data_IF_348527117438
#
_entry.id   IF_348527117438
#
_cell.length_a   1.000
_cell.length_b   1.000
_cell.length_c   1.000
_cell.angle_alpha   90.00
_cell.angle_beta   90.00
_cell.angle_gamma   90.00
#
_symmetry.space_group_name_H-M   'P 1'
#
loop_
_entity.id
_entity.type
_entity.pdbx_description
1 polymer ?
#
# COMPACT_ATOMS: atom_id res chain seq x y z
N UNK A 1 -16.76 -10.51 14.54
CA UNK A 1 -17.91 -9.95 13.68
C UNK A 1 -18.04 -10.74 12.44
N UNK A 2 -19.07 -11.11 12.06
CA UNK A 2 -19.60 -11.78 10.87
C UNK A 2 -20.53 -10.54 9.79
N UNK A 3 -19.86 -10.80 8.47
CA UNK A 3 -20.25 -10.06 7.62
C UNK A 3 -20.68 -10.87 6.14
N UNK A 4 -22.05 -10.68 5.80
CA UNK A 4 -22.56 -11.18 4.72
C UNK A 4 -22.16 -10.36 3.39
N UNK A 5 -22.07 -10.79 2.66
CA UNK A 5 -21.39 -10.20 1.09
C UNK A 5 -21.58 -10.66 -0.07
N UNK A 6 -22.84 -10.02 -0.34
CA UNK A 6 -23.86 -10.13 -1.31
C UNK A 6 -23.43 -9.62 -2.72
N UNK A 7 -23.07 -9.87 -4.07
CA UNK A 7 -22.53 -9.34 -5.03
C UNK A 7 -23.34 -9.61 -5.90
N UNK A 8 -23.57 -9.25 -7.13
CA UNK A 8 -24.15 -9.46 -7.99
C UNK A 8 -23.37 -8.40 -9.80
N UNK A 9 -22.58 -9.34 -10.44
CA UNK A 9 -22.28 -9.12 -11.39
C UNK A 9 -22.60 -9.91 -13.08
N UNK A 10 -22.75 -8.98 -13.04
CA UNK A 10 -23.35 -9.37 -14.80
C UNK A 10 -21.86 -8.85 -16.25
N UNK A 11 -21.57 -10.39 -16.96
CA UNK A 11 -20.44 -10.27 -17.42
C UNK A 11 -20.35 -10.26 -18.68
N UNK A 12 -20.47 -9.88 -19.74
CA UNK A 12 -20.05 -10.67 -21.05
C UNK A 12 -18.94 -11.32 -21.66
N UNK A 13 -19.16 -12.30 -21.39
CA UNK A 13 -17.74 -13.22 -22.40
C UNK A 13 -17.95 -13.90 -23.91
N UNK A 14 -17.14 -13.00 -24.57
CA UNK A 14 -17.35 -13.69 -25.97
C UNK A 14 -17.10 -14.69 -26.46
N UNK A 15 -16.12 -15.35 -25.70
CA UNK A 15 -15.95 -16.96 -25.92
C UNK A 15 -15.36 -17.70 -24.98
N UNK A 16 -14.75 -19.22 -24.66
CA UNK A 16 -14.67 -20.00 -23.51
C UNK A 16 -13.26 -20.06 -23.30
N UNK A 17 -12.41 -19.36 -24.18
CA UNK A 17 -10.63 -20.12 -24.00
C UNK A 17 -10.49 -19.11 -22.53
N UNK A 18 -9.26 -19.72 -22.25
CA UNK A 18 -8.48 -19.10 -20.93
C UNK A 18 -8.34 -17.56 -20.88
N UNK A 19 -7.48 -17.68 -21.96
CA UNK A 19 -7.36 -15.72 -21.68
C UNK A 19 -8.33 -15.29 -21.69
N UNK A 20 -9.82 -14.99 -22.34
CA UNK A 20 -10.73 -14.32 -22.04
C UNK A 20 -11.31 -14.89 -20.65
N UNK A 21 -11.23 -16.25 -20.43
CA UNK A 21 -11.78 -16.04 -18.83
C UNK A 21 -11.06 -15.34 -17.43
N UNK A 22 -9.97 -16.05 -18.04
CA UNK A 22 -8.79 -14.92 -17.16
C UNK A 22 -8.75 -13.50 -17.23
N UNK A 23 -9.40 -12.86 -18.72
CA UNK A 23 -9.52 -11.18 -18.08
C UNK A 23 -10.87 -11.09 -17.94
N UNK A 24 -11.49 -11.53 -18.04
CA UNK A 24 -12.77 -11.67 -17.09
C UNK A 24 -13.15 -11.35 -15.86
N UNK A 25 -12.32 -12.52 -15.45
CA UNK A 25 -12.18 -12.60 -13.80
C UNK A 25 -11.59 -11.78 -13.04
N UNK A 26 -10.37 -11.20 -13.66
CA UNK A 26 -9.58 -10.09 -13.10
C UNK A 26 -10.82 -8.77 -13.30
N UNK A 27 -11.62 -8.53 -14.29
CA UNK A 27 -12.03 -7.28 -13.65
C UNK A 27 -12.88 -7.83 -12.76
N UNK A 28 -13.76 -8.87 -12.92
CA UNK A 28 -14.45 -8.83 -11.80
C UNK A 28 -14.00 -8.58 -10.30
N UNK A 29 -12.74 -9.33 -10.30
CA UNK A 29 -12.00 -9.42 -8.79
C UNK A 29 -11.54 -7.75 -8.69
N UNK A 30 -11.47 -7.12 -9.49
CA UNK A 30 -11.42 -5.65 -9.04
C UNK A 30 -12.44 -5.03 -8.64
N UNK A 31 -13.95 -5.43 -8.91
CA UNK A 31 -15.36 -5.08 -8.64
C UNK A 31 -15.53 -5.64 -7.68
N UNK A 32 -15.64 -6.95 -6.91
CA UNK A 32 -15.54 -7.59 -5.73
C UNK A 32 -14.39 -6.91 -4.83
N UNK A 33 -13.17 -6.75 -5.19
CA UNK A 33 -12.89 -6.23 -4.25
C UNK A 33 -12.83 -4.60 -3.63
N UNK A 34 -13.42 -3.74 -4.33
CA UNK A 34 -14.42 -2.76 -4.08
C UNK A 34 -15.56 -2.63 -3.76
N UNK A 35 -16.71 -3.68 -3.48
CA UNK A 35 -17.48 -4.22 -2.69
C UNK A 35 -16.89 -4.27 -1.60
N UNK A 36 -16.88 -5.51 -1.41
CA UNK A 36 -15.62 -6.34 -0.46
C UNK A 36 -15.42 -4.93 0.86
N UNK A 37 -14.47 -4.41 0.11
CA UNK A 37 -14.13 -3.56 0.91
C UNK A 37 -14.50 -2.41 1.21
N UNK A 38 -15.59 -2.13 0.72
CA UNK A 38 -16.68 -1.12 0.90
C UNK A 38 -17.90 -1.54 2.13
N UNK A 39 -18.35 -2.67 2.13
CA UNK A 39 -18.92 -3.31 2.83
C UNK A 39 -18.45 -3.61 4.39
N UNK A 40 -17.24 -4.22 4.13
CA UNK A 40 -16.62 -3.96 6.02
C UNK A 40 -15.98 -2.75 6.16
N UNK A 41 -15.98 -1.84 5.69
CA UNK A 41 -15.87 -0.61 5.78
C UNK A 41 -16.77 0.63 6.44
N UNK A 42 -17.58 0.18 5.57
CA UNK A 42 -19.32 0.47 6.36
C UNK A 42 -19.73 0.14 7.80
N UNK A 43 -19.66 -1.63 7.92
CA UNK A 43 -19.67 -2.26 9.16
C UNK A 43 -18.48 -1.61 10.37
N UNK A 44 -17.20 -1.65 10.08
CA UNK A 44 -16.53 -0.97 11.14
C UNK A 44 -16.63 0.36 11.18
N UNK A 45 -16.69 1.37 10.52
CA UNK A 45 -17.34 2.60 10.96
C UNK A 45 -18.65 2.53 11.59
N UNK A 46 -19.67 2.03 11.14
CA UNK A 46 -21.08 2.15 12.16
C UNK A 46 -20.03 1.59 13.83
N UNK A 47 -19.66 0.15 13.30
CA UNK A 47 -19.23 -0.13 14.77
C UNK A 47 -18.81 0.95 15.67
N UNK A 48 -17.26 1.42 15.43
CA UNK A 48 -17.04 2.46 16.16
C UNK A 48 -17.55 3.47 16.18
N UNK A 49 -18.23 3.86 15.31
CA UNK A 49 -18.94 5.28 15.57
C UNK A 49 -19.87 5.25 16.94
N UNK A 50 -20.51 3.59 17.08
CA UNK A 50 -21.25 3.11 18.35
C UNK A 50 -20.34 3.28 19.70
N UNK A 51 -19.14 2.88 19.56
CA UNK A 51 -18.41 2.88 20.86
C UNK A 51 -17.64 4.18 21.42
N UNK A 52 -17.91 4.16 22.97
CA UNK A 52 -17.90 5.15 23.69
C UNK A 52 -16.39 6.33 23.44
N UNK A 53 -15.74 5.62 23.21
CA UNK A 53 -14.25 5.52 23.11
C UNK A 53 -13.80 5.04 20.77
N UNK A 54 -13.49 5.92 20.40
CA UNK A 54 -13.25 5.78 19.30
C UNK A 54 -11.68 5.78 18.44
N UNK A 55 -11.63 4.73 17.79
CA UNK A 55 -9.84 4.10 17.16
C UNK A 55 -8.98 5.48 17.06
N UNK A 56 -10.02 6.47 16.85
CA UNK A 56 -9.56 7.69 15.74
C UNK A 56 -9.79 9.27 16.51
N UNK A 57 -8.83 9.92 16.73
CA UNK A 57 -9.06 11.09 17.10
C UNK A 57 -9.00 12.70 16.09
N UNK A 58 -9.49 13.31 17.20
CA UNK A 58 -9.91 14.24 15.84
C UNK A 58 -8.63 15.57 16.01
N UNK A 59 -7.76 15.80 14.94
CA UNK A 59 -7.05 15.97 14.75
C UNK A 59 -6.27 17.81 15.44
N UNK A 60 -7.53 18.50 15.98
CA UNK A 60 -7.95 20.02 16.22
C UNK A 60 -7.47 19.72 17.68
N UNK A 61 -8.62 19.25 18.46
CA UNK A 61 -8.93 18.91 19.99
C UNK A 61 -8.50 17.98 20.56
N UNK A 62 -7.87 16.73 20.10
CA UNK A 62 -7.46 15.78 20.14
C UNK A 62 -9.16 14.46 20.90
N UNK A 63 -10.16 14.93 20.76
CA UNK A 63 -11.40 14.24 21.04
C UNK A 63 -11.29 13.15 20.26
N UNK A 64 -11.87 12.01 20.78
CA UNK A 64 -11.31 10.48 20.31
C UNK A 64 -13.37 10.20 20.98
N UNK A 65 -13.64 10.90 21.63
CA UNK A 65 -15.39 10.12 22.41
C UNK A 65 -16.66 10.79 20.93
N UNK A 66 -16.81 12.29 20.87
CA UNK A 66 -17.67 12.81 20.32
C UNK A 66 -17.55 13.28 19.08
N UNK A 67 -18.63 12.16 18.04
CA UNK A 67 -18.36 12.47 16.53
C UNK A 67 -20.20 12.44 15.87
N UNK A 68 -20.66 13.10 14.88
CA UNK A 68 -21.37 12.79 14.21
C UNK A 68 -21.52 12.29 13.20
N UNK A 69 -22.10 11.84 12.36
CA UNK A 69 -22.27 11.54 10.99
C UNK A 69 -22.43 12.81 10.14
N UNK A 70 -21.64 13.31 9.00
CA UNK A 70 -22.19 14.35 8.00
C UNK A 70 -22.50 13.17 6.68
N UNK A 71 -21.44 12.57 6.02
CA UNK A 71 -21.72 11.68 4.94
C UNK A 71 -21.32 10.11 4.98
N UNK A 72 -22.12 9.43 4.78
CA UNK A 72 -21.79 7.81 4.61
C UNK A 72 -21.17 7.61 3.14
N UNK A 73 -20.99 8.79 1.96
CA UNK A 73 -20.46 8.78 0.81
C UNK A 73 -20.97 10.12 0.61
N UNK A 74 -19.32 10.17 0.53
CA UNK A 74 -18.73 11.81 -0.26
C UNK A 74 -18.23 11.53 -1.83
N UNK A 75 -17.10 12.72 -1.98
CA UNK A 75 -16.16 12.61 -2.89
C UNK A 75 -15.69 10.99 -3.16
N UNK A 76 -15.06 10.35 -4.30
CA UNK A 76 -14.89 9.42 -4.31
C UNK A 76 -13.33 9.00 -4.23
N UNK A 77 -12.55 8.28 -3.68
CA UNK A 77 -11.53 8.11 -3.98
C UNK A 77 -10.80 6.96 -4.52
N UNK A 78 -9.76 7.29 -5.24
CA UNK A 78 -8.70 6.38 -5.93
C UNK A 78 -7.79 5.52 -4.95
N UNK A 79 -7.76 4.04 -4.30
CA UNK A 79 -7.27 3.37 -3.67
C UNK A 79 -6.55 2.24 -4.77
N UNK A 80 -5.07 2.65 -4.73
CA UNK A 80 -4.31 1.40 -5.43
C UNK A 80 -4.21 0.65 -5.02
N UNK A 81 -4.08 -1.10 -5.25
CA UNK A 81 -4.02 -2.17 -4.53
C UNK A 81 -2.96 -3.13 -5.24
N UNK A 82 -2.46 -4.03 -5.39
CA UNK A 82 -1.65 -5.34 -5.86
C UNK A 82 -3.00 -5.92 -7.26
N UNK A 83 -4.32 -5.86 -6.95
CA UNK A 83 -5.08 -6.29 -7.89
C UNK A 83 -5.42 -4.98 -9.07
N UNK A 84 -4.80 -4.12 -8.90
CA UNK A 84 -5.33 -2.47 -9.45
C UNK A 84 -6.10 -1.15 -8.48
N UNK A 85 -6.53 -0.76 -9.61
CA UNK A 85 -7.62 1.09 -8.79
C UNK A 85 -8.74 0.23 -8.30
N UNK A 86 -9.04 1.01 -7.07
CA UNK A 86 -10.68 0.39 -7.02
C UNK A 86 -10.72 2.13 -6.29
N UNK A 87 -12.32 2.58 -6.83
CA UNK A 87 -12.62 3.81 -6.30
C UNK A 87 -13.83 3.28 -5.26
N UNK A 88 -13.34 3.94 -4.04
CA UNK A 88 -14.47 4.08 -3.10
C UNK A 88 -14.74 5.43 -2.78
N UNK A 89 -16.00 5.68 -1.74
CA UNK A 89 -16.72 6.58 -1.20
C UNK A 89 -16.37 6.94 -0.03
N UNK A 90 -15.80 8.01 -0.12
CA UNK A 90 -15.59 8.45 1.33
C UNK A 90 -16.40 9.01 2.56
N UNK A 91 -16.24 8.17 3.64
CA UNK A 91 -17.01 8.34 4.73
C UNK A 91 -16.65 9.83 5.30
N UNK A 92 -17.28 10.44 5.79
CA UNK A 92 -16.91 11.75 6.95
C UNK A 92 -17.98 11.77 8.41
N UNK A 93 -16.68 12.53 8.98
CA UNK A 93 -17.53 12.59 10.67
C UNK A 93 -17.64 13.94 11.12
N UNK A 94 -18.05 14.66 11.75
CA UNK A 94 -17.72 16.02 12.32
C UNK A 94 -17.32 15.56 14.18
N UNK A 95 -16.27 15.98 14.23
CA UNK A 95 -15.87 16.16 15.80
C UNK A 95 -17.24 17.02 16.57
N UNK A 96 -18.31 16.79 17.72
CA UNK A 96 -18.60 17.60 18.50
C UNK A 96 -18.03 19.26 18.64
N UNK A 97 -16.88 18.58 19.92
CA UNK A 97 -16.28 19.42 20.38
C UNK A 97 -15.12 20.88 19.75
N UNK A 98 -14.72 20.51 18.26
CA UNK A 98 -14.30 21.53 17.51
C UNK A 98 -14.97 21.84 16.20
N UNK A 99 -15.78 20.94 15.78
CA UNK A 99 -16.83 21.08 14.12
C UNK A 99 -15.84 20.94 12.89
N UNK A 100 -14.84 20.08 13.81
CA UNK A 100 -13.61 19.61 12.42
C UNK A 100 -14.35 18.86 12.40
N UNK A 101 -14.23 18.86 10.30
CA UNK A 101 -14.48 17.44 10.01
C UNK A 101 -13.61 16.49 9.61
N UNK A 102 -13.62 15.13 9.81
CA UNK A 102 -12.71 14.50 9.24
C UNK A 102 -12.85 13.13 8.10
N UNK A 103 -12.58 12.37 7.19
CA UNK A 103 -12.71 11.70 6.57
C UNK A 103 -11.85 10.38 7.03
N UNK A 104 -12.82 9.82 7.48
CA UNK A 104 -12.94 8.24 8.44
C UNK A 104 -12.04 7.16 7.34
N UNK A 105 -12.92 7.17 6.37
CA UNK A 105 -12.08 6.12 5.32
C UNK A 105 -10.74 5.55 5.06
N UNK A 106 -10.34 6.49 4.82
CA UNK A 106 -8.71 6.39 4.82
C UNK A 106 -7.86 6.51 6.35
N UNK A 107 -8.92 6.70 7.38
CA UNK A 107 -7.72 6.38 8.95
C UNK A 107 -8.45 4.91 8.99
N UNK A 108 -9.49 3.97 8.73
CA UNK A 108 -9.73 2.82 9.10
C UNK A 108 -8.96 2.04 7.82
N UNK A 109 -8.60 2.65 6.61
CA UNK A 109 -7.61 1.78 5.72
C UNK A 109 -6.39 1.83 6.02
N UNK A 110 -5.60 3.13 7.34
CA UNK A 110 -4.64 3.03 7.55
C UNK A 110 -3.54 4.01 6.22
N UNK A 111 -4.32 4.27 5.56
CA UNK A 111 -3.94 5.22 4.19
C UNK A 111 -3.68 6.59 4.61
N UNK A 112 -2.52 7.21 4.62
CA UNK A 112 -2.47 8.51 4.70
C UNK A 112 -3.11 9.36 3.67
N UNK A 113 -3.43 10.87 4.23
CA UNK A 113 -3.63 12.01 3.51
C UNK A 113 -3.00 11.81 2.20
N UNK A 114 -4.01 12.29 0.75
CA UNK A 114 -3.00 12.04 -0.46
C UNK A 114 -2.56 10.89 -0.63
N UNK A 115 -2.00 10.15 -0.10
CA UNK A 115 -1.04 8.33 -0.73
C UNK A 115 -2.51 7.70 -0.97
N UNK A 116 -2.15 6.97 -2.16
CA UNK A 116 -3.15 6.09 -3.06
C UNK A 116 -3.55 5.00 -2.53
N UNK A 117 -1.80 4.56 -2.11
CA UNK A 117 -1.53 2.75 -1.35
C UNK A 117 -1.51 2.75 0.23
N UNK A 118 -1.64 1.53 0.46
CA UNK A 118 -1.54 1.23 1.68
C UNK A 118 0.31 0.66 1.94
N UNK A 119 0.92 0.91 3.22
CA UNK A 119 2.70 0.53 3.15
C UNK A 119 2.53 -0.98 2.58
N UNK A 120 1.38 -1.97 2.83
CA UNK A 120 1.92 -3.03 2.00
C UNK A 120 1.69 -3.42 0.63
N UNK A 121 1.33 -2.29 0.60
CA UNK A 121 1.16 -2.40 -1.42
C UNK A 121 2.29 -2.05 -1.91
N UNK A 122 2.54 -1.07 -0.90
CA UNK A 122 3.81 -0.14 -1.06
C UNK A 122 5.51 -1.44 -1.43
N UNK A 123 4.89 -1.78 -0.17
CA UNK A 123 6.46 -2.76 -0.34
C UNK A 123 6.52 -3.62 -0.89
N UNK A 124 5.12 -4.22 -1.37
CA UNK A 124 4.99 -5.46 -2.79
C UNK A 124 5.57 -4.67 -4.34
N UNK A 125 5.43 -3.49 -4.29
CA UNK A 125 5.92 -3.16 -5.39
C UNK A 125 7.44 -2.41 -5.45
N UNK A 126 7.89 -2.30 -4.52
CA UNK A 126 9.21 -2.00 -4.43
C UNK A 126 9.98 -3.08 -3.98
N UNK A 127 10.03 -4.44 -3.79
CA UNK A 127 10.30 -5.49 -4.12
C UNK A 127 10.09 -5.86 -6.11
N UNK A 128 9.50 -5.79 -6.44
CA UNK A 128 9.33 -5.83 -7.53
C UNK A 128 9.99 -5.16 -8.45
N UNK A 129 10.23 -3.77 -7.93
CA UNK A 129 10.93 -2.84 -8.58
C UNK A 129 12.86 -3.21 -7.96
N UNK A 130 12.46 -3.84 -7.10
CA UNK A 130 14.56 -4.30 -6.59
C UNK A 130 15.04 -5.50 -7.28
N UNK A 131 13.59 -6.54 -7.81
CA UNK A 131 14.31 -8.00 -8.42
C UNK A 131 14.51 -7.58 -9.79
N UNK A 132 13.79 -6.31 -10.57
CA UNK A 132 14.41 -6.25 -11.62
C UNK A 132 14.13 -4.78 -12.14
N UNK A 133 14.34 -4.54 -13.64
CA UNK A 133 14.74 -2.89 -13.77
C UNK A 133 12.91 -2.94 -14.08
N UNK A 134 12.48 -1.27 -13.78
CA UNK A 134 11.05 -0.96 -13.53
C UNK A 134 10.17 -0.54 -14.85
N UNK A 135 11.00 -0.84 -16.50
CA UNK A 135 10.44 -1.07 -17.21
C UNK A 135 9.85 -2.17 -17.76
N UNK A 136 10.65 -3.44 -17.21
CA UNK A 136 10.42 -4.92 -16.69
C UNK A 136 9.25 -5.22 -15.87
N UNK A 137 9.05 -4.27 -14.81
CA UNK A 137 8.29 -4.20 -13.81
C UNK A 137 7.08 -3.78 -14.05
N UNK A 138 7.06 -2.62 -15.25
CA UNK A 138 5.90 -2.07 -15.85
C UNK A 138 5.22 -3.66 -16.66
N UNK A 139 6.35 -3.79 -17.75
CA UNK A 139 5.56 -5.23 -18.00
C UNK A 139 4.76 -6.52 -17.47
N UNK A 140 5.83 -6.48 -16.46
CA UNK A 140 4.99 -7.80 -15.72
C UNK A 140 3.81 -7.17 -14.79
N UNK A 141 3.49 -6.04 -14.32
CA UNK A 141 2.17 -5.65 -13.99
C UNK A 141 0.85 -5.62 -14.94
N UNK A 142 1.54 -5.30 -16.11
CA UNK A 142 0.35 -5.01 -17.34
C UNK A 142 0.02 -6.67 -17.75
N UNK A 143 1.13 -8.14 -17.77
CA UNK A 143 1.02 -9.59 -17.74
C UNK A 143 -0.17 -9.90 -16.83
N UNK A 144 0.18 -9.12 -15.65
CA UNK A 144 -1.33 -9.89 -14.13
C UNK A 144 -2.67 -8.94 -14.10
N UNK A 145 -2.61 -7.51 -15.41
CA UNK A 145 -3.78 -7.15 -15.46
C UNK A 145 -3.74 -5.89 -14.55
N UNK A 146 -2.65 -5.37 -14.12
CA UNK A 146 -2.50 -4.05 -13.27
C UNK A 146 -1.85 -2.99 -14.10
N UNK A 147 -2.64 -2.03 -14.40
CA UNK A 147 -2.28 -0.98 -14.59
C UNK A 147 -1.31 0.15 -13.70
N UNK A 148 0.15 0.02 -13.44
CA UNK A 148 0.84 0.38 -12.75
C UNK A 148 1.94 0.65 -13.51
N UNK A 149 2.51 2.18 -13.58
CA UNK A 149 3.87 2.62 -14.32
C UNK A 149 4.88 2.34 -13.48
N UNK A 150 5.78 2.72 -14.32
CA UNK A 150 7.25 2.06 -13.76
C UNK A 150 7.70 3.15 -12.90
N UNK A 151 6.95 4.22 -13.24
CA UNK A 151 7.10 5.86 -12.46
C UNK A 151 7.21 5.39 -11.14
N UNK A 152 5.26 4.85 -10.55
CA UNK A 152 4.89 4.75 -10.18
C UNK A 152 5.79 3.68 -8.73
N UNK A 153 6.64 2.87 -9.54
CA UNK A 153 7.05 1.69 -8.97
C UNK A 153 8.76 2.21 -8.35
N UNK A 154 9.15 2.79 -9.06
CA UNK A 154 10.31 4.10 -8.95
C UNK A 154 10.25 4.87 -7.59
N UNK A 155 9.09 5.18 -7.60
CA UNK A 155 8.95 5.94 -6.37
C UNK A 155 8.57 4.67 -4.83
N UNK A 156 7.74 3.81 -5.47
CA UNK A 156 7.69 2.74 -4.10
C UNK A 156 8.90 2.68 -3.73
N UNK A 157 9.93 2.21 -4.52
CA UNK A 157 11.65 1.63 -4.23
C UNK A 157 12.23 2.82 -3.30
N UNK A 158 12.57 4.00 -3.67
CA UNK A 158 12.81 5.34 -3.33
C UNK A 158 12.06 5.49 -1.58
N UNK A 159 10.82 5.07 -2.01
CA UNK A 159 9.97 5.60 -0.45
C UNK A 159 10.19 4.62 0.63
N UNK A 160 10.37 2.88 0.37
CA UNK A 160 10.89 2.42 1.15
C UNK A 160 12.48 2.38 1.40
N UNK A 161 13.02 2.23 0.19
CA UNK A 161 14.77 2.59 0.91
C UNK A 161 15.11 3.64 1.39
N UNK A 162 14.27 4.50 1.23
CA UNK A 162 14.89 5.65 2.46
C UNK A 162 14.31 5.07 4.08
N UNK A 163 13.31 3.83 3.87
CA UNK A 163 12.90 3.39 5.78
C UNK A 163 14.47 2.39 5.82
N UNK A 164 15.18 2.53 4.62
CA UNK A 164 16.03 1.24 5.07
C UNK A 164 17.62 1.93 6.04
N UNK A 165 17.79 1.77 6.75
CA UNK A 165 18.61 1.91 8.04
C UNK A 165 19.94 0.97 7.47
N UNK A 166 20.64 1.95 7.16
CA UNK A 166 22.57 1.11 6.81
C UNK A 166 23.22 1.80 8.39
N UNK A 167 22.93 1.46 9.27
CA UNK A 167 23.94 1.77 10.59
C UNK A 167 24.44 0.38 11.02
N UNK A 168 25.39 0.30 11.93
CA UNK A 168 26.31 -0.59 12.37
C UNK A 168 25.25 -0.69 14.13
N UNK A 169 25.06 -1.99 13.98
CA UNK A 169 24.13 -2.69 15.55
C UNK A 169 25.47 -2.38 16.72
N UNK A 170 25.74 -1.39 17.56
CA UNK A 170 26.37 -1.40 18.72
C UNK A 170 26.11 -2.45 19.60
N UNK A 171 25.64 -3.68 19.61
CA UNK A 171 25.27 -4.95 20.12
C UNK A 171 25.77 -6.07 19.43
N UNK A 172 26.15 -5.37 18.30
CA UNK A 172 26.90 -6.76 17.37
C UNK A 172 28.26 -6.85 17.79
N UNK A 173 28.95 -7.76 16.67
CA UNK A 173 30.66 -7.97 17.05
C UNK A 173 31.37 -6.83 16.06
N UNK A 174 32.44 -5.72 16.88
CA UNK A 174 33.01 -5.05 16.57
C UNK A 174 33.77 -5.51 14.80
N UNK A 175 33.72 -6.67 14.41
CA UNK A 175 34.08 -7.26 13.48
C UNK A 175 32.95 -7.38 12.11
N UNK A 176 33.31 -7.14 10.79
CA UNK A 176 32.79 -7.37 9.71
C UNK A 176 33.74 -7.34 8.28
N UNK A 177 32.88 -8.00 7.24
CA UNK A 177 33.39 -7.76 6.13
C UNK A 177 32.86 -6.96 5.23
N UNK A 178 34.13 -6.49 4.06
CA UNK A 178 33.79 -5.12 3.34
C UNK A 178 33.74 -5.41 2.16
N UNK A 179 33.13 -5.60 1.15
CA UNK A 179 32.99 -6.19 -0.32
C UNK A 179 33.00 -4.71 -0.91
N UNK A 180 33.54 -4.70 -2.08
CA UNK A 180 33.58 -3.14 -3.14
C UNK A 180 33.50 -3.75 -4.32
N UNK A 181 32.06 -3.57 -4.77
CA UNK A 181 31.61 -3.43 -5.85
C UNK A 181 31.26 -1.95 -6.75
N UNK A 182 31.93 -1.84 -7.51
CA UNK A 182 31.95 -1.10 -8.85
C UNK A 182 30.76 -0.75 -9.37
N UNK A 183 29.70 0.28 -9.16
CA UNK A 183 28.85 0.39 -9.89
C UNK A 183 28.90 1.09 -11.00
N UNK A 184 28.65 1.19 -12.41
CA UNK A 184 28.62 2.48 -12.91
C UNK A 184 27.75 3.57 -13.10
N UNK A 185 27.89 4.38 -12.80
CA UNK A 185 27.10 5.63 -13.48
C UNK A 185 27.03 5.99 -14.39
N UNK A 186 25.39 6.89 -14.79
CA UNK A 186 25.70 7.37 -16.00
C UNK A 186 26.20 8.60 -16.38
N UNK A 187 27.37 8.27 -17.30
CA UNK A 187 28.62 9.14 -17.97
C UNK A 187 30.28 9.07 -17.43
N UNK A 188 29.92 8.19 -16.50
CA UNK A 188 31.27 7.55 -16.11
C UNK A 188 31.67 5.86 -16.49
N UNK A 189 32.26 5.62 -17.06
CA UNK A 189 32.13 4.07 -17.55
C UNK A 189 33.02 3.40 -16.67
N UNK A 190 34.38 3.99 -16.57
CA UNK A 190 35.42 3.33 -16.04
C UNK A 190 35.82 3.54 -14.42
N UNK A 191 35.48 4.55 -13.74
CA UNK A 191 35.06 5.27 -12.52
C UNK A 191 34.05 5.56 -11.71
N UNK A 192 33.27 3.87 -11.37
CA UNK A 192 31.81 4.00 -11.63
C UNK A 192 31.79 4.92 -9.54
N UNK A 193 30.84 5.07 -8.80
CA UNK A 193 30.62 5.39 -7.70
C UNK A 193 31.13 4.07 -6.72
N UNK A 194 32.10 3.49 -6.29
CA UNK A 194 31.99 2.35 -5.61
C UNK A 194 31.48 1.98 -4.33
N UNK A 195 30.97 1.15 -4.22
CA UNK A 195 29.47 1.37 -3.27
C UNK A 195 30.15 -0.40 -2.40
N UNK A 196 30.42 0.41 -0.93
CA UNK A 196 31.33 -0.36 0.55
C UNK A 196 29.88 -1.13 0.97
N UNK A 197 29.65 -1.95 1.38
CA UNK A 197 28.80 -2.76 1.80
C UNK A 197 29.80 -3.53 3.12
N UNK A 198 29.44 -2.88 4.26
CA UNK A 198 29.99 -3.53 5.50
C UNK A 198 28.99 -4.25 6.15
N UNK A 199 29.19 -5.63 5.92
CA UNK A 199 28.14 -6.59 6.25
C UNK A 199 29.11 -7.03 8.59
N UNK A 200 27.92 -6.57 9.08
CA UNK A 200 28.70 -6.43 10.50
C UNK A 200 28.17 -8.09 11.35
N UNK A 201 29.49 -8.40 11.67
CA UNK A 201 29.24 -10.01 12.12
C UNK A 201 28.27 -10.09 13.46
N UNK A 202 27.07 -11.37 13.16
CA UNK A 202 26.20 -11.18 14.48
C UNK A 202 26.94 -12.09 15.63
N UNK A 203 26.65 -11.72 17.10
CA UNK A 203 26.73 -12.45 18.02
C UNK A 203 26.16 -14.21 18.21
N UNK A 204 26.89 -15.20 18.20
CA UNK A 204 26.32 -15.86 18.60
C UNK A 204 25.56 -16.85 16.98
N UNK A 205 25.71 -16.29 15.77
CA UNK A 205 25.58 -16.69 14.44
C UNK A 205 26.95 -18.45 14.46
N UNK A 206 26.63 -18.99 14.61
CA UNK A 206 27.62 -20.33 14.16
C UNK A 206 27.88 -20.43 13.06
N UNK A 207 28.74 -20.58 12.69
CA UNK A 207 29.41 -20.52 11.16
C UNK A 207 28.97 -21.86 10.59
N UNK A 208 28.12 -21.40 9.53
CA UNK A 208 27.16 -22.94 8.86
C UNK A 208 28.15 -22.78 7.87
#
# INVERSE_FOLDING_TARGET
>A
MTVNIKCNYTIEIPNCNMETLTAAFRKVLILFLRDFVLVILNKFATEYMNQKIKPFKCKKCGNNEEFIWKTRRTKNTKITTIFGDIILGQMQVQCKNCGKKLYITRKLLEIAPRKSMSEGTKKILALLGSLTSFRISEKILKMVGVAINKMKVWRCVQEVGAEIGFDLDPKESARGEADGTGIPIQGIKKRGRELKVFIQEKIGAECA
#
